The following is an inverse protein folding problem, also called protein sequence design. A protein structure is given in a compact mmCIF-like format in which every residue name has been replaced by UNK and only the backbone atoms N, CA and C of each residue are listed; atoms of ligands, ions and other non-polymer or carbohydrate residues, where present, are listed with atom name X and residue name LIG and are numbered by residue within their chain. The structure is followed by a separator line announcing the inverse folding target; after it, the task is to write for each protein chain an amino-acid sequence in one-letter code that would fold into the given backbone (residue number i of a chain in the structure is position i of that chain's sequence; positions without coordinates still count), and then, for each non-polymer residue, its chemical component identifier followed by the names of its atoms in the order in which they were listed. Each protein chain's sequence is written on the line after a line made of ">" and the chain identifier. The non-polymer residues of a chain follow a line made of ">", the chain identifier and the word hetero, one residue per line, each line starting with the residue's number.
data_IF_938385802793
#
_entry.id   IF_938385802793
#
_cell.length_a   1.000
_cell.length_b   1.000
_cell.length_c   1.000
_cell.angle_alpha   90.00
_cell.angle_beta   90.00
_cell.angle_gamma   90.00
#
_symmetry.space_group_name_H-M   'P 1'
#
loop_
_entity.id
_entity.type
_entity.pdbx_description
1 polymer ?
#
# COMPACT_ATOMS: atom_id res chain seq x y z
N UNK A 1 14.40 0.15 14.12
CA UNK A 1 13.00 0.15 12.94
C UNK A 1 12.88 1.16 11.64
N UNK A 2 12.92 0.21 11.11
CA UNK A 2 13.02 1.10 10.10
C UNK A 2 11.24 1.47 9.43
N UNK A 3 10.90 2.75 9.52
CA UNK A 3 9.75 2.85 9.29
C UNK A 3 9.41 2.99 7.73
N UNK A 4 10.15 3.18 7.02
CA UNK A 4 10.12 2.93 5.37
C UNK A 4 9.56 1.66 4.94
N UNK A 5 10.87 0.51 5.78
CA UNK A 5 10.80 -0.71 5.24
C UNK A 5 9.33 -1.56 5.57
N UNK A 6 9.03 -0.76 6.51
CA UNK A 6 7.22 -1.58 6.90
C UNK A 6 6.63 -1.11 5.83
N UNK A 7 6.66 0.13 5.33
CA UNK A 7 5.67 0.41 4.43
C UNK A 7 5.79 -0.18 2.87
N UNK A 8 7.02 -0.29 2.72
CA UNK A 8 7.45 -1.29 1.34
C UNK A 8 7.11 -2.18 1.75
N UNK A 9 7.67 -3.24 2.72
CA UNK A 9 6.59 -4.53 3.02
C UNK A 9 5.44 -4.83 2.85
N UNK A 10 4.51 -3.88 3.42
CA UNK A 10 3.22 -3.95 3.31
C UNK A 10 2.22 -3.43 2.06
N UNK A 11 3.29 -2.33 1.26
CA UNK A 11 2.83 -2.61 -0.06
C UNK A 11 3.00 -3.81 -0.98
N UNK A 12 3.98 -4.05 -0.55
CA UNK A 12 4.58 -5.51 -1.51
C UNK A 12 3.38 -6.96 -1.04
N UNK A 13 3.25 -7.10 0.15
CA UNK A 13 2.57 -7.71 0.56
C UNK A 13 1.37 -7.57 -0.46
N UNK A 14 0.25 -6.42 -0.32
CA UNK A 14 -0.82 -6.20 -0.81
C UNK A 14 -0.76 -6.10 -1.88
N UNK A 15 0.51 -5.62 -2.58
CA UNK A 15 0.08 -6.08 -4.42
C UNK A 15 0.27 -7.19 -4.71
N UNK A 16 1.01 -7.95 -3.83
CA UNK A 16 0.97 -9.69 -4.41
C UNK A 16 -0.40 -10.47 -3.97
N UNK A 17 -1.00 -10.07 -2.96
CA UNK A 17 -2.13 -10.65 -2.48
C UNK A 17 -3.51 -10.28 -3.43
N UNK A 18 -3.36 -8.88 -3.93
CA UNK A 18 -4.14 -8.71 -4.30
C UNK A 18 -5.26 -7.91 -3.77
N UNK A 19 -4.95 -7.52 -2.35
CA UNK A 19 -5.60 -6.94 -1.73
C UNK A 19 -5.82 -5.41 -2.41
N UNK A 20 -4.40 -4.63 -2.53
CA UNK A 20 -4.60 -4.11 -3.12
C UNK A 20 -3.55 -3.17 -4.12
N UNK A 21 -4.11 -3.68 -5.67
CA UNK A 21 -3.37 -3.82 -6.80
C UNK A 21 -2.68 -2.03 -6.98
N UNK A 22 -1.12 -2.31 -6.85
CA UNK A 22 -0.43 -0.60 -7.20
C UNK A 22 -0.11 -1.23 -8.64
N UNK A 23 0.37 -2.16 -9.52
CA UNK A 23 0.55 -1.96 -11.04
C UNK A 23 2.07 -1.43 -10.97
N UNK A 24 2.77 -1.88 -10.07
CA UNK A 24 4.09 -1.97 -9.56
C UNK A 24 5.09 -2.82 -9.45
N UNK A 25 6.03 -3.70 -10.21
CA UNK A 25 7.20 -4.43 -9.61
C UNK A 25 7.78 -4.37 -8.45
N UNK A 26 7.86 -5.30 -7.83
CA UNK A 26 8.60 -5.28 -6.42
C UNK A 26 9.61 -4.45 -6.26
N UNK A 27 10.43 -4.32 -7.31
CA UNK A 27 11.48 -3.11 -7.72
C UNK A 27 11.35 -2.32 -7.99
N UNK A 28 10.34 -1.35 -8.21
CA UNK A 28 9.84 -0.05 -8.44
C UNK A 28 9.07 0.21 -7.05
N UNK A 29 8.77 -0.55 -6.42
CA UNK A 29 8.19 -0.37 -4.94
C UNK A 29 9.41 -0.26 -4.16
N UNK A 30 10.32 -0.63 -4.17
CA UNK A 30 11.26 -0.86 -3.09
C UNK A 30 12.10 0.86 -3.82
N UNK A 31 12.09 0.62 -5.06
CA UNK A 31 12.96 2.57 -5.44
C UNK A 31 12.24 3.19 -5.28
N UNK A 32 10.59 3.55 -4.74
CA UNK A 32 10.25 4.71 -4.46
C UNK A 32 10.94 6.01 -3.43
N UNK A 33 10.29 6.56 -3.54
CA UNK A 33 11.13 7.70 -2.10
C UNK A 33 9.93 7.79 -1.31
N UNK A 34 10.46 8.30 -0.21
CA UNK A 34 9.44 8.58 0.57
C UNK A 34 7.92 8.80 0.78
N UNK A 35 7.92 9.75 0.36
CA UNK A 35 6.72 10.61 -0.33
C UNK A 35 5.85 9.98 -1.13
N UNK A 36 6.26 8.98 -2.25
CA UNK A 36 5.42 8.02 -3.01
C UNK A 36 5.06 7.27 -1.98
N UNK A 37 5.51 6.53 -1.19
CA UNK A 37 5.41 5.17 -0.69
C UNK A 37 4.24 5.93 0.42
N UNK A 38 4.75 7.04 0.77
CA UNK A 38 3.72 8.05 2.06
C UNK A 38 2.27 7.90 1.08
N UNK A 39 2.37 8.51 -0.39
CA UNK A 39 0.89 8.70 -0.91
C UNK A 39 0.16 7.32 -1.03
N UNK A 40 0.99 6.70 -1.59
CA UNK A 40 0.38 5.12 -1.84
C UNK A 40 0.03 4.49 -0.98
N UNK A 41 0.44 4.30 0.31
CA UNK A 41 0.17 3.54 1.61
C UNK A 41 -1.09 4.55 2.29
N UNK A 42 -1.07 5.86 2.41
CA UNK A 42 -2.88 6.34 2.39
C UNK A 42 -3.60 6.12 1.82
N UNK A 43 -3.43 5.87 0.47
CA UNK A 43 -4.33 6.00 -0.52
C UNK A 43 -4.85 3.97 -0.54
N UNK A 44 -3.78 3.15 -0.09
CA UNK A 44 -4.27 2.18 0.52
C UNK A 44 -5.42 1.84 1.87
N UNK A 45 -4.68 3.01 2.92
CA UNK A 45 -5.22 2.82 3.85
C UNK A 45 -7.09 3.22 3.96
N UNK A 46 -7.37 4.05 2.95
CA UNK A 46 -8.73 4.68 2.41
C UNK A 46 -8.85 4.01 1.61
N UNK A 47 -8.78 3.17 0.38
CA UNK A 47 -9.38 2.47 -0.04
C UNK A 47 -9.78 1.23 0.78
N UNK A 48 -9.40 0.61 2.01
CA UNK A 48 -9.66 -0.33 2.57
C UNK A 48 -10.49 0.15 3.54
N UNK A 49 -10.24 1.09 4.00
CA UNK A 49 -11.27 1.76 5.07
C UNK A 49 -12.85 1.74 4.36
N UNK A 50 -12.76 2.40 3.19
CA UNK A 50 -14.07 2.82 2.61
C UNK A 50 -14.76 1.26 1.92
N UNK A 51 -13.92 0.07 2.01
CA UNK A 51 -14.57 -0.90 1.32
C UNK A 51 -15.48 -1.44 2.95
N UNK A 52 -14.78 -1.40 3.60
CA UNK A 52 -15.14 -1.88 5.10
C UNK A 52 -16.31 -0.82 5.32
N UNK A 53 -16.41 0.53 5.46
CA UNK A 53 -17.59 1.56 5.56
C UNK A 53 -18.99 1.04 4.60
N UNK A 54 -18.27 0.73 3.35
CA UNK A 54 -19.40 0.41 2.28
C UNK A 54 -19.95 -1.01 2.77
N UNK A 55 -19.08 -2.14 3.24
CA UNK A 55 -20.00 -3.41 4.17
C UNK A 55 -20.99 -3.21 5.40
N UNK A 56 -20.77 -2.21 5.67
CA UNK A 56 -21.93 -1.71 6.80
C UNK A 56 -23.16 -1.16 6.82
N UNK A 57 -23.54 -1.44 5.22
CA UNK A 57 -24.80 -1.20 5.19
C UNK A 57 -25.63 -2.37 4.93
#
# INVERSE_FOLDING_TARGET
>A
MNKRQELIDELIKANEDGTYKIYKSTEEIKAMNNEELQIIYSSMKNYLSDKRTHINY
#
